data_IF_127672668320
#
_entry.id   IF_127672668320
#
_cell.length_a   1.000
_cell.length_b   1.000
_cell.length_c   1.000
_cell.angle_alpha   90.00
_cell.angle_beta   90.00
_cell.angle_gamma   90.00
#
_symmetry.space_group_name_H-M   'P 1'
#
loop_
_entity.id
_entity.type
_entity.pdbx_description
1 polymer ?
#
# COMPACT_ATOMS: atom_id res chain seq x y z
N UNK A 1 -42.46 -13.33 19.61
CA UNK A 1 -40.93 -13.33 19.95
C UNK A 1 -40.01 -13.33 18.60
N UNK A 2 -39.65 -12.02 18.35
CA UNK A 2 -39.29 -11.70 16.46
C UNK A 2 -37.89 -11.89 16.76
N UNK A 3 -37.53 -13.07 15.71
CA UNK A 3 -36.56 -13.55 15.89
C UNK A 3 -35.72 -13.02 15.21
N UNK A 4 -34.78 -11.49 15.82
CA UNK A 4 -34.06 -10.73 15.28
C UNK A 4 -33.09 -11.15 14.18
N UNK A 5 -33.33 -11.02 12.71
CA UNK A 5 -32.82 -11.65 11.89
C UNK A 5 -31.42 -11.59 11.70
N UNK A 6 -30.29 -11.86 12.51
CA UNK A 6 -28.66 -11.75 12.54
C UNK A 6 -28.12 -11.29 11.00
N UNK A 7 -28.38 -10.40 10.47
CA UNK A 7 -27.91 -9.99 9.32
C UNK A 7 -26.11 -10.23 9.27
N UNK A 8 -25.97 -11.12 8.64
CA UNK A 8 -24.41 -11.79 8.29
C UNK A 8 -23.81 -10.49 7.74
N UNK A 9 -23.48 -9.25 8.19
CA UNK A 9 -22.47 -8.50 7.60
C UNK A 9 -21.38 -9.30 7.33
N UNK A 10 -20.86 -9.07 6.05
CA UNK A 10 -19.54 -9.67 5.92
C UNK A 10 -18.53 -8.96 6.63
N UNK A 11 -17.52 -9.73 6.55
CA UNK A 11 -16.09 -9.74 7.31
C UNK A 11 -15.39 -8.21 7.06
N UNK A 12 -15.74 -7.52 6.24
CA UNK A 12 -15.00 -6.30 5.44
C UNK A 12 -16.09 -4.92 5.98
N UNK A 13 -17.25 -5.50 6.78
CA UNK A 13 -18.16 -4.61 8.06
C UNK A 13 -17.74 -4.40 9.09
N UNK A 14 -16.79 -5.07 9.17
CA UNK A 14 -16.23 -5.42 10.78
C UNK A 14 -14.58 -4.70 10.89
N UNK A 15 -14.28 -4.20 11.59
CA UNK A 15 -13.02 -3.80 12.10
C UNK A 15 -12.62 -3.98 13.70
N UNK A 16 -11.41 -5.60 13.82
CA UNK A 16 -11.18 -5.82 15.43
C UNK A 16 -10.11 -4.85 15.83
N UNK A 17 -10.34 -3.79 16.38
CA UNK A 17 -9.60 -2.37 16.84
C UNK A 17 -9.71 -1.45 15.84
N UNK A 18 -9.50 -0.22 15.91
CA UNK A 18 -9.83 1.08 15.27
C UNK A 18 -10.96 1.23 14.39
N UNK A 19 -10.73 2.07 13.27
CA UNK A 19 -11.46 1.99 12.28
C UNK A 19 -10.87 2.64 10.84
N UNK A 20 -9.87 2.18 10.90
CA UNK A 20 -8.84 2.48 9.51
C UNK A 20 -8.97 2.19 8.25
N UNK A 21 -9.91 1.77 7.75
CA UNK A 21 -10.36 1.46 6.73
C UNK A 21 -12.03 1.24 6.44
N UNK A 22 -12.96 1.13 7.65
CA UNK A 22 -14.14 1.49 7.50
C UNK A 22 -14.95 2.45 6.67
N UNK A 23 -14.70 3.40 6.88
CA UNK A 23 -15.23 4.35 5.93
C UNK A 23 -14.46 4.81 4.46
N UNK A 24 -13.67 4.06 4.26
CA UNK A 24 -13.70 3.47 2.59
C UNK A 24 -14.04 3.09 1.41
N UNK A 25 -14.57 3.70 0.62
CA UNK A 25 -15.43 3.46 -0.11
C UNK A 25 -15.12 2.29 -0.68
N UNK A 26 -13.55 2.29 -0.88
CA UNK A 26 -12.81 0.34 -1.14
C UNK A 26 -12.22 0.38 -0.31
N UNK A 27 -11.79 -0.64 0.46
CA UNK A 27 -11.56 -0.83 1.36
C UNK A 27 -10.10 -0.88 0.64
N UNK A 28 -8.03 -1.42 1.26
CA UNK A 28 -7.28 -1.93 0.60
C UNK A 28 -7.84 -3.12 0.56
N UNK A 29 -8.27 -4.27 0.85
CA UNK A 29 -8.32 -5.24 0.83
C UNK A 29 -8.83 -5.77 -0.63
N UNK A 30 -10.39 -5.03 -0.86
CA UNK A 30 -10.77 -5.08 -2.14
C UNK A 30 -9.75 -4.55 -3.02
N UNK A 31 -9.21 -3.57 -3.46
CA UNK A 31 -8.36 -3.36 -4.28
C UNK A 31 -7.08 -4.38 -4.33
N UNK A 32 -6.84 -5.05 -3.42
CA UNK A 32 -5.43 -6.01 -2.96
C UNK A 32 -5.80 -7.01 -3.65
N UNK A 33 -7.04 -7.65 -3.45
CA UNK A 33 -7.27 -9.22 -3.87
C UNK A 33 -8.00 -8.84 -5.55
N UNK A 34 -8.58 -7.96 -5.50
CA UNK A 34 -9.40 -7.71 -6.84
C UNK A 34 -7.90 -7.61 -8.18
N UNK A 35 -6.95 -6.82 -7.82
CA UNK A 35 -6.09 -6.63 -9.11
C UNK A 35 -4.56 -7.60 -8.98
N UNK A 36 -4.78 -9.03 -7.71
CA UNK A 36 -4.12 -9.66 -7.28
C UNK A 36 -2.52 -9.10 -7.14
N UNK A 37 -2.60 -8.12 -5.92
CA UNK A 37 -1.21 -7.33 -5.98
C UNK A 37 -0.49 -8.55 -4.64
N UNK A 38 0.65 -8.27 -4.80
CA UNK A 38 1.40 -9.46 -4.00
C UNK A 38 1.70 -8.69 -2.11
N UNK A 39 1.90 -9.04 -1.55
CA UNK A 39 2.53 -8.93 -0.07
C UNK A 39 2.71 -6.65 0.10
N UNK A 40 4.08 -6.45 -0.65
CA UNK A 40 4.47 -5.35 -0.38
C UNK A 40 3.90 -4.68 -0.99
N UNK A 41 3.55 -4.65 -2.68
CA UNK A 41 2.35 -3.99 -3.06
C UNK A 41 1.15 -3.68 -2.09
N UNK A 42 0.81 -4.52 -1.11
CA UNK A 42 -0.35 -4.48 -0.42
C UNK A 42 -0.33 -3.66 0.78
N UNK A 43 0.97 -3.67 1.22
CA UNK A 43 1.39 -2.99 2.15
C UNK A 43 1.48 -1.27 1.71
N UNK A 44 2.32 -1.72 0.65
CA UNK A 44 1.79 -0.09 -0.15
C UNK A 44 0.40 0.97 -0.26
N UNK A 45 -0.58 -0.18 -0.64
CA UNK A 45 -1.69 0.50 -0.97
C UNK A 45 -2.48 0.65 0.56
N UNK A 46 -2.03 -0.16 1.53
CA UNK A 46 -3.17 0.40 3.06
C UNK A 46 -2.02 1.37 3.41
N UNK A 47 -0.85 1.55 3.16
CA UNK A 47 -0.16 2.67 3.63
C UNK A 47 -0.67 4.43 3.17
N UNK A 48 -0.24 4.30 1.75
CA UNK A 48 -0.83 5.38 1.13
C UNK A 48 -2.56 5.64 1.42
N UNK A 49 -3.15 4.81 1.40
CA UNK A 49 -4.93 5.23 1.49
C UNK A 49 -4.73 5.53 3.28
N UNK A 50 -3.95 5.14 4.67
CA UNK A 50 -4.59 5.47 5.62
C UNK A 50 -3.64 6.90 6.07
N UNK A 51 -2.54 7.01 5.12
CA UNK A 51 -1.18 7.99 5.80
C UNK A 51 -2.00 9.52 6.70
N UNK A 52 -3.09 9.99 5.52
CA UNK A 52 -4.12 11.20 5.93
C UNK A 52 -4.89 11.18 6.73
N UNK A 53 -5.38 10.09 7.08
CA UNK A 53 -6.11 9.98 7.92
C UNK A 53 -5.88 9.88 9.46
N UNK A 54 -7.21 10.26 10.24
CA UNK A 54 -6.61 10.52 11.67
C UNK A 54 -6.18 8.91 12.32
N UNK A 55 -6.35 8.10 12.05
CA UNK A 55 -6.18 6.81 12.30
C UNK A 55 -4.24 6.68 11.63
N UNK A 56 -4.00 7.12 10.78
CA UNK A 56 -2.28 6.93 9.94
C UNK A 56 -1.93 7.74 11.01
N UNK A 57 -0.06 7.38 10.43
CA UNK A 57 0.86 7.71 10.82
C UNK A 57 1.52 9.04 10.40
N UNK A 58 0.71 9.92 9.21
CA UNK A 58 1.32 11.03 8.76
C UNK A 58 2.57 10.50 7.77
N UNK A 59 3.13 11.33 7.60
CA UNK A 59 4.75 10.76 7.04
C UNK A 59 5.56 9.58 7.06
N UNK A 60 5.34 9.10 8.39
CA UNK A 60 6.20 7.89 8.70
C UNK A 60 5.20 6.50 7.70
N UNK A 61 3.77 6.24 7.68
CA UNK A 61 3.13 5.91 6.76
C UNK A 61 3.61 6.18 5.37
N UNK A 62 3.92 7.01 4.96
CA UNK A 62 4.45 7.12 3.48
C UNK A 62 6.13 6.75 3.79
N UNK A 63 6.91 7.04 4.55
CA UNK A 63 8.31 6.46 4.61
C UNK A 63 8.27 4.98 4.75
N UNK A 64 7.31 4.11 5.55
CA UNK A 64 7.26 2.84 5.10
C UNK A 64 6.92 2.12 4.05
N UNK A 65 6.03 2.93 3.24
CA UNK A 65 5.65 2.69 1.84
C UNK A 65 6.62 3.23 0.67
N UNK A 66 7.59 3.97 1.37
CA UNK A 66 8.65 3.73 0.44
C UNK A 66 9.81 2.62 0.80
N UNK A 67 9.92 2.16 2.23
CA UNK A 67 10.91 0.67 2.29
C UNK A 67 10.17 -0.61 1.39
N UNK A 68 9.04 -0.14 1.79
CA UNK A 68 8.26 -1.74 0.74
C UNK A 68 8.72 -1.50 -0.10
N UNK A 69 8.25 -0.84 -1.50
CA UNK A 69 8.87 -0.59 -2.58
C UNK A 69 10.36 -0.92 -2.90
N UNK A 70 11.48 -0.32 -2.03
CA UNK A 70 12.30 -1.07 -2.13
C UNK A 70 12.99 -2.16 -2.06
N UNK A 71 12.04 -2.68 -1.10
CA UNK A 71 12.05 -4.69 -0.90
C UNK A 71 11.62 -5.03 -2.27
N UNK A 72 10.64 -4.44 -2.66
CA UNK A 72 10.20 -5.07 -3.62
C UNK A 72 10.98 -4.94 -5.08
N UNK A 73 11.36 -3.94 -5.51
CA UNK A 73 12.73 -3.91 -6.45
C UNK A 73 13.84 -4.65 -6.21
N UNK A 74 14.54 -4.66 -5.08
CA UNK A 74 15.31 -6.08 -4.04
C UNK A 74 14.94 -7.21 -4.38
N UNK A 75 14.05 -7.71 -4.50
CA UNK A 75 13.33 -9.07 -4.68
C UNK A 75 12.74 -9.57 -5.77
N UNK A 76 12.32 -8.75 -6.63
CA UNK A 76 12.05 -9.21 -7.96
C UNK A 76 12.87 -8.51 -9.13
N UNK A 77 14.43 -7.45 -8.92
CA UNK A 77 14.49 -7.25 -10.03
C UNK A 77 16.49 -7.55 -9.41
N UNK A 78 16.41 -7.69 -8.14
CA UNK A 78 18.00 -8.13 -7.28
C UNK A 78 18.70 -6.69 -7.73
N UNK A 79 18.05 -5.26 -8.04
CA UNK A 79 19.30 -4.25 -7.84
C UNK A 79 19.29 -4.10 -6.32
N UNK A 80 20.31 -3.75 -6.50
CA UNK A 80 20.73 -2.61 -4.87
C UNK A 80 19.82 -1.76 -4.16
N UNK A 81 19.71 -1.86 -2.67
CA UNK A 81 18.80 -0.94 -2.22
C UNK A 81 18.93 0.75 -2.88
N UNK A 82 17.91 1.21 -3.41
CA UNK A 82 17.50 2.30 -4.37
C UNK A 82 18.69 3.06 -2.70
N UNK A 83 20.19 3.90 -2.73
CA UNK A 83 20.56 4.49 -2.06
C UNK A 83 19.46 5.66 -1.99
N UNK A 84 19.70 6.64 -0.64
CA UNK A 84 19.23 7.76 -0.57
C UNK A 84 20.04 8.80 -2.00
N UNK A 85 20.93 8.73 -2.39
CA UNK A 85 21.65 9.24 -3.21
C UNK A 85 20.95 9.23 -4.96
N UNK A 86 20.50 8.33 -5.19
CA UNK A 86 19.85 7.99 -6.68
C UNK A 86 18.73 8.80 -7.17
N UNK A 87 18.22 9.99 -6.84
CA UNK A 87 17.92 10.50 -8.48
C UNK A 87 18.76 11.98 -8.57
N UNK A 88 20.16 11.25 -9.14
CA UNK A 88 20.34 12.07 -10.22
C UNK A 88 19.43 12.18 -11.34
N UNK A 89 18.87 13.53 -11.51
CA UNK A 89 17.74 13.63 -12.51
C UNK A 89 18.75 13.46 -14.54
N UNK A 90 20.28 13.56 -13.73
CA UNK A 90 20.99 12.55 -15.56
C UNK A 90 21.43 11.53 -15.70
N UNK A 91 21.02 10.83 -14.54
CA UNK A 91 21.27 9.60 -14.78
C UNK A 91 19.83 9.10 -15.32
N UNK A 92 18.58 9.59 -14.70
CA UNK A 92 17.34 9.10 -15.42
C UNK A 92 17.23 9.45 -16.88
N UNK A 93 17.78 10.81 -17.34
CA UNK A 93 18.42 10.79 -18.31
C UNK A 93 18.83 10.41 -19.56
N UNK A 94 19.91 10.21 -19.03
CA UNK A 94 20.71 9.22 -19.68
C UNK A 94 20.60 7.62 -19.55
N UNK A 95 20.00 7.27 -19.36
CA UNK A 95 19.21 5.51 -19.40
C UNK A 95 17.75 5.86 -20.25
N UNK A 96 17.19 6.75 -20.49
CA UNK A 96 16.04 6.97 -21.67
C UNK A 96 16.67 7.51 -22.70
N UNK A 97 17.91 8.17 -23.09
CA UNK A 97 18.28 8.44 -24.22
C UNK A 97 19.57 7.19 -24.95
N UNK A 98 19.63 6.17 -23.93
CA UNK A 98 20.69 5.29 -24.33
C UNK A 98 19.95 3.65 -24.75
N UNK A 99 18.05 3.56 -25.48
CA UNK A 99 17.75 2.56 -25.67
C UNK A 99 17.53 2.28 -27.36
N UNK A 100 18.58 1.90 -28.12
CA UNK A 100 18.29 1.47 -29.44
C UNK A 100 17.53 0.43 -29.57
#
# INVERSE_FOLDING_TARGET
MSTENQTYRGAHQRQVGGSHYLDCTIQPVQYIEANALGFLEGCVVKRVTRHAKPTGKGRQDLEKAIHELQLLIEHRYGDAPLSAEVIDADELAAALRGGR
#
